data_IF_880354921883
#
_entry.id   IF_880354921883
#
_cell.length_a   1.000
_cell.length_b   1.000
_cell.length_c   1.000
_cell.angle_alpha   90.00
_cell.angle_beta   90.00
_cell.angle_gamma   90.00
#
_symmetry.space_group_name_H-M   'P 1'
#
loop_
_entity.id
_entity.type
_entity.pdbx_description
1 polymer ?
#
# COMPACT_ATOMS: atom_id res chain seq x y z
N UNK A 1 -4.37 -35.06 4.95
CA UNK A 1 -4.33 -34.50 6.46
C UNK A 1 -4.29 -32.95 6.72
N UNK A 2 -5.22 -32.81 7.74
CA UNK A 2 -5.59 -31.84 7.97
C UNK A 2 -4.11 -30.84 8.31
N UNK A 3 -4.14 -29.47 7.74
CA UNK A 3 -2.73 -28.62 8.07
C UNK A 3 -2.70 -28.40 9.79
N UNK A 4 -1.96 -27.89 10.51
CA UNK A 4 -2.10 -27.32 11.48
C UNK A 4 -2.46 -26.11 11.74
N UNK A 5 -2.82 -25.34 12.59
CA UNK A 5 -2.44 -23.87 12.64
C UNK A 5 -1.46 -23.14 11.99
N UNK A 6 -0.28 -24.08 12.52
CA UNK A 6 1.01 -22.73 12.34
C UNK A 6 1.08 -23.33 10.88
N UNK A 7 1.12 -24.11 10.13
CA UNK A 7 1.28 -24.31 8.85
C UNK A 7 -0.01 -24.10 8.14
N UNK A 8 -1.16 -23.71 8.80
CA UNK A 8 -2.49 -22.51 8.11
C UNK A 8 -1.92 -21.50 7.89
N UNK A 9 -1.19 -20.77 8.44
CA UNK A 9 -0.68 -19.49 8.76
C UNK A 9 0.76 -19.09 7.66
N UNK A 10 1.33 -20.24 7.94
CA UNK A 10 2.55 -20.25 6.94
C UNK A 10 2.17 -19.86 5.76
N UNK A 11 1.01 -21.23 5.26
CA UNK A 11 0.55 -20.92 3.99
C UNK A 11 -0.42 -19.85 3.36
N UNK A 12 -0.74 -19.67 4.08
CA UNK A 12 -1.61 -18.05 3.65
C UNK A 12 -0.23 -17.03 3.39
N UNK A 13 0.50 -17.00 4.05
CA UNK A 13 1.35 -16.08 3.87
C UNK A 13 2.36 -16.28 2.72
N UNK A 14 2.50 -17.65 2.35
CA UNK A 14 2.92 -17.68 1.15
C UNK A 14 2.35 -17.70 -0.25
N UNK A 15 0.98 -17.79 0.04
CA UNK A 15 0.25 -17.22 -0.88
C UNK A 15 -0.04 -15.79 -1.39
N UNK A 16 0.08 -14.78 -0.19
CA UNK A 16 0.35 -13.36 -0.50
C UNK A 16 1.27 -13.30 -1.13
N UNK A 17 2.76 -13.97 -0.57
CA UNK A 17 4.02 -13.49 -0.71
C UNK A 17 4.26 -14.16 -2.42
N UNK A 18 3.69 -15.06 -3.05
CA UNK A 18 3.07 -15.47 -4.53
C UNK A 18 2.39 -14.22 -5.34
N UNK A 19 1.49 -14.17 -4.64
CA UNK A 19 0.29 -13.62 -5.44
C UNK A 19 0.98 -11.96 -5.46
N UNK A 20 1.87 -11.73 -4.38
CA UNK A 20 2.77 -10.09 -5.08
C UNK A 20 3.58 -10.67 -5.73
N UNK A 21 4.40 -11.40 -5.73
CA UNK A 21 5.06 -11.54 -6.69
C UNK A 21 4.58 -11.36 -8.55
N UNK A 22 3.74 -12.37 -8.27
CA UNK A 22 2.73 -12.64 -9.78
C UNK A 22 2.24 -11.44 -10.37
N UNK A 23 2.02 -10.38 -8.94
CA UNK A 23 0.95 -8.70 -9.39
C UNK A 23 1.98 -7.93 -9.91
N UNK A 24 3.13 -8.06 -9.27
CA UNK A 24 4.44 -6.91 -9.73
C UNK A 24 5.09 -7.44 -11.17
N UNK A 25 4.57 -8.72 -11.34
CA UNK A 25 5.70 -8.98 -12.99
C UNK A 25 4.71 -9.48 -14.16
N UNK A 26 3.79 -10.06 -13.68
CA UNK A 26 2.64 -10.84 -15.02
C UNK A 26 1.22 -10.00 -14.99
N UNK A 27 1.18 -9.25 -13.77
CA UNK A 27 -0.20 -8.71 -13.25
C UNK A 27 -1.66 -9.72 -13.26
N UNK A 28 -2.26 -8.86 -11.59
CA UNK A 28 -2.85 -10.34 -11.05
C UNK A 28 -4.12 -10.52 -12.38
N UNK A 29 -4.07 -10.33 -13.26
CA UNK A 29 -4.90 -10.33 -14.31
C UNK A 29 -4.79 -12.11 -15.28
N UNK A 30 -3.71 -11.79 -15.77
CA UNK A 30 -2.95 -12.80 -15.99
C UNK A 30 -2.31 -13.99 -15.10
N UNK A 31 -2.67 -13.72 -14.01
CA UNK A 31 -2.10 -15.16 -12.60
C UNK A 31 -3.68 -16.27 -12.30
N UNK A 32 -3.16 -17.16 -12.71
CA UNK A 32 -4.17 -18.07 -12.68
C UNK A 32 -3.96 -18.73 -10.51
N UNK A 33 -5.17 -18.95 -10.42
CA UNK A 33 -5.08 -20.54 -9.12
C UNK A 33 -4.15 -21.19 -8.99
N UNK A 34 -4.13 -22.01 -10.27
CA UNK A 34 -3.24 -22.91 -10.44
C UNK A 34 -1.37 -22.65 -9.86
N UNK A 35 -1.38 -21.24 -10.79
CA UNK A 35 0.30 -20.91 -10.77
C UNK A 35 0.13 -20.73 -9.04
N UNK A 36 -0.49 -19.97 -8.31
CA UNK A 36 -0.39 -19.93 -7.25
C UNK A 36 -0.38 -21.17 -6.27
N UNK A 37 -1.09 -21.64 -6.48
CA UNK A 37 -0.76 -23.13 -5.35
C UNK A 37 0.14 -24.18 -5.71
N UNK A 38 0.95 -24.01 -7.08
CA UNK A 38 2.10 -24.77 -7.41
C UNK A 38 3.11 -24.11 -6.59
N UNK A 39 3.32 -22.77 -6.29
CA UNK A 39 4.47 -22.13 -6.27
C UNK A 39 4.03 -22.19 -4.30
N UNK A 40 3.14 -22.59 -4.06
CA UNK A 40 3.43 -22.94 -2.33
C UNK A 40 3.42 -24.16 -2.34
N UNK A 41 3.22 -25.07 -3.43
CA UNK A 41 3.31 -26.56 -3.00
C UNK A 41 1.93 -27.04 -2.56
N UNK A 42 0.26 -26.80 -2.76
CA UNK A 42 -0.73 -26.91 -2.11
C UNK A 42 -1.91 -27.30 -3.61
N UNK A 43 -2.97 -28.02 -3.45
CA UNK A 43 -3.54 -28.63 -4.33
C UNK A 43 -4.71 -27.36 -4.25
N UNK A 44 -4.90 -27.11 -5.78
CA UNK A 44 -6.11 -25.90 -6.42
C UNK A 44 -7.64 -26.02 -5.16
N UNK A 45 -7.93 -27.39 -4.87
CA UNK A 45 -8.85 -27.18 -3.81
C UNK A 45 -8.72 -27.11 -2.28
N UNK A 46 -7.31 -26.84 -1.88
CA UNK A 46 -6.82 -26.34 -0.89
C UNK A 46 -6.94 -25.00 -0.67
N UNK A 47 -6.33 -24.39 -1.69
CA UNK A 47 -6.87 -22.96 -2.27
C UNK A 47 -8.16 -22.11 -1.57
N UNK A 48 -8.86 -22.34 -1.82
CA UNK A 48 -10.27 -22.27 -1.00
C UNK A 48 -10.57 -22.45 0.54
N UNK A 49 -9.78 -23.13 0.74
CA UNK A 49 -9.49 -22.72 2.56
C UNK A 49 -8.83 -21.42 3.08
N UNK A 50 -8.23 -20.81 2.00
CA UNK A 50 -7.43 -19.85 2.74
C UNK A 50 -7.83 -19.15 2.33
N UNK A 51 -8.42 -18.48 0.71
CA UNK A 51 -9.16 -17.33 0.30
C UNK A 51 -10.70 -17.79 -0.59
N UNK A 52 -11.58 -16.98 -0.16
CA UNK A 52 -13.07 -17.85 -1.11
C UNK A 52 -12.79 -17.30 -2.73
N UNK A 53 -11.60 -16.50 -2.89
CA UNK A 53 -11.66 -16.39 -4.15
C UNK A 53 -9.97 -15.74 -4.36
N UNK A 54 -9.52 -15.60 -5.86
CA UNK A 54 -8.65 -14.76 -6.61
C UNK A 54 -8.28 -13.24 -6.52
N UNK A 55 -9.64 -12.55 -6.10
CA UNK A 55 -9.64 -11.42 -6.01
C UNK A 55 -9.11 -10.81 -4.31
N UNK A 56 -9.71 -11.91 -3.40
CA UNK A 56 -9.78 -12.11 -2.17
C UNK A 56 -8.54 -11.80 -1.95
N UNK A 57 -7.72 -13.07 -2.33
CA UNK A 57 -6.09 -12.96 -2.14
C UNK A 57 -5.22 -11.84 -2.81
N UNK A 58 -5.67 -11.47 -3.78
CA UNK A 58 -4.74 -10.05 -4.31
C UNK A 58 -5.29 -8.95 -3.19
N UNK A 59 -6.64 -8.67 -2.90
CA UNK A 59 -6.78 -7.85 -1.99
C UNK A 59 -6.14 -7.85 -1.05
N UNK A 60 -5.83 -8.75 -0.21
CA UNK A 60 -4.70 -9.43 1.18
C UNK A 60 -3.39 -9.22 0.63
N UNK A 61 -2.88 -8.80 -0.40
CA UNK A 61 -1.96 -8.53 -1.10
C UNK A 61 -1.44 -6.76 -1.09
N UNK A 62 -3.29 -6.10 -1.69
CA UNK A 62 -2.98 -4.76 -1.54
C UNK A 62 -2.81 -4.51 0.27
N UNK A 63 -3.66 -4.90 1.08
CA UNK A 63 -3.64 -4.34 2.92
C UNK A 63 -2.55 -4.57 2.65
N UNK A 64 -1.50 -5.72 3.01
CA UNK A 64 -0.19 -6.17 2.77
C UNK A 64 0.88 -5.01 2.61
N UNK A 65 0.67 -4.38 1.60
CA UNK A 65 1.60 -3.36 0.47
C UNK A 65 1.06 -2.28 1.15
N UNK A 66 0.04 -1.42 1.67
CA UNK A 66 -0.21 -0.40 2.59
C UNK A 66 0.03 -0.74 4.19
N UNK A 67 -0.15 -1.40 4.67
CA UNK A 67 0.60 -2.08 5.99
C UNK A 67 1.89 -1.67 6.06
N UNK A 68 2.88 -2.29 5.07
CA UNK A 68 4.37 -2.06 4.70
C UNK A 68 4.61 -0.83 4.38
N UNK A 69 3.55 0.01 3.72
CA UNK A 69 3.85 1.51 3.28
C UNK A 69 3.59 2.76 4.55
N UNK A 70 2.73 2.55 5.16
CA UNK A 70 2.70 3.25 6.49
C UNK A 70 3.59 2.87 7.25
N UNK A 71 3.94 1.53 7.62
CA UNK A 71 5.37 1.23 8.50
C UNK A 71 6.35 2.05 7.84
N UNK A 72 6.68 2.10 6.84
CA UNK A 72 7.98 2.97 6.01
C UNK A 72 8.19 4.44 6.55
N UNK A 73 6.51 5.22 6.49
CA UNK A 73 6.22 6.03 7.18
C UNK A 73 6.48 6.54 8.63
N UNK A 74 5.99 5.86 9.40
CA UNK A 74 6.38 5.89 10.82
C UNK A 74 7.34 5.42 11.18
N UNK A 75 8.42 4.94 10.60
CA UNK A 75 9.61 4.95 10.98
C UNK A 75 10.32 6.39 10.80
N UNK A 76 10.61 6.45 9.22
CA UNK A 76 10.68 8.01 8.78
C UNK A 76 10.35 9.11 10.11
N UNK A 77 9.05 8.98 10.50
CA UNK A 77 8.65 10.22 11.29
C UNK A 77 9.45 10.00 12.72
N UNK A 78 9.97 8.89 13.30
CA UNK A 78 10.20 8.52 14.28
C UNK A 78 11.98 8.85 14.74
N UNK A 79 12.42 8.65 13.65
CA UNK A 79 13.81 8.93 12.92
C UNK A 79 13.64 10.34 12.71
N UNK A 80 13.00 11.33 12.47
CA UNK A 80 12.98 12.57 12.35
C UNK A 80 12.57 13.12 13.05
N UNK A 81 12.04 13.43 14.50
CA UNK A 81 11.29 13.54 15.17
C UNK A 81 11.93 15.16 15.31
N UNK A 82 13.61 15.14 15.70
CA UNK A 82 13.99 16.66 15.86
C UNK A 82 13.45 17.69 14.83
N UNK A 83 13.00 17.43 13.99
CA UNK A 83 13.15 18.08 12.67
C UNK A 83 11.48 18.63 12.94
N UNK A 84 11.17 20.28 11.84
CA UNK A 84 10.40 21.01 11.77
C UNK A 84 9.24 19.74 11.51
N UNK A 85 7.72 20.18 11.90
CA UNK A 85 6.71 19.30 11.53
C UNK A 85 6.53 19.63 10.05
N UNK A 86 6.91 20.50 9.26
CA UNK A 86 6.44 20.26 8.05
C UNK A 86 7.70 19.32 7.37
N UNK A 87 8.87 19.47 7.80
CA UNK A 87 10.08 18.72 6.97
C UNK A 87 9.72 17.20 7.37
N UNK A 88 9.48 16.71 8.86
CA UNK A 88 8.83 15.66 9.02
C UNK A 88 8.20 14.74 8.77
N UNK A 89 6.88 15.76 8.56
CA UNK A 89 6.12 15.30 7.41
C UNK A 89 6.22 14.88 6.20
N UNK A 90 6.98 15.59 5.51
CA UNK A 90 7.76 15.54 3.99
C UNK A 90 8.79 14.26 4.16
N UNK A 91 9.58 13.72 4.78
CA UNK A 91 10.95 13.13 5.03
C UNK A 91 9.76 11.94 5.14
N UNK A 92 8.30 11.82 6.19
CA UNK A 92 7.36 10.15 6.01
C UNK A 92 7.14 10.49 4.86
N UNK A 93 6.32 11.05 4.26
CA UNK A 93 5.72 11.14 2.97
C UNK A 93 6.97 10.60 1.65
N UNK A 94 8.03 10.95 2.12
CA UNK A 94 8.90 10.82 0.69
C UNK A 94 8.91 9.35 0.81
N UNK A 95 9.66 8.61 2.07
CA UNK A 95 9.68 7.50 2.76
C UNK A 95 8.81 6.70 1.88
N UNK A 96 7.43 6.23 3.05
CA UNK A 96 6.65 5.70 1.71
C UNK A 96 6.74 5.55 0.06
N UNK A 97 6.57 6.96 -0.70
CA UNK A 97 6.99 6.62 -2.06
C UNK A 97 8.14 5.92 -1.89
N UNK A 98 9.31 6.37 -1.67
CA UNK A 98 10.41 5.53 -1.91
C UNK A 98 10.07 3.83 -1.97
N UNK A 99 9.81 3.66 -0.84
CA UNK A 99 9.05 2.09 -0.52
C UNK A 99 8.11 1.83 -1.53
N UNK A 100 7.44 2.03 -1.90
CA UNK A 100 6.72 1.92 -2.76
C UNK A 100 6.94 1.60 -4.65
N UNK A 101 8.16 2.86 -4.70
CA UNK A 101 9.30 2.22 -5.87
C UNK A 101 10.05 1.52 -6.09
N UNK A 102 10.56 1.12 -4.69
CA UNK A 102 11.80 0.46 -4.86
C UNK A 102 11.25 -1.01 -4.51
N UNK A 103 10.09 -1.23 -4.17
CA UNK A 103 9.08 -2.52 -4.23
C UNK A 103 9.05 -2.79 -5.60
N UNK A 104 9.08 -1.71 -6.33
CA UNK A 104 7.70 -2.15 -7.06
C UNK A 104 6.28 -2.49 -6.94
N UNK A 105 5.93 -1.80 -5.90
CA UNK A 105 4.44 -2.33 -5.01
C UNK A 105 3.63 -1.65 -6.03
N UNK A 106 3.98 -0.08 -6.90
CA UNK A 106 3.56 0.87 -7.00
C UNK A 106 2.88 -0.23 -8.53
N UNK A 107 3.47 -0.86 -9.20
CA UNK A 107 3.34 -1.80 -10.03
C UNK A 107 1.71 -2.42 -10.42
N UNK A 108 1.64 -2.93 -8.84
CA UNK A 108 0.60 -3.52 -8.77
C UNK A 108 -0.96 -2.87 -8.54
N UNK A 109 -0.48 -2.06 -8.00
CA UNK A 109 -1.65 -0.87 -7.55
C UNK A 109 -1.39 -0.03 -8.52
N UNK A 110 -0.72 0.52 -10.06
CA UNK A 110 -1.53 1.32 -11.26
C UNK A 110 -1.99 0.04 -12.41
N UNK A 111 -1.71 -1.19 -12.06
CA UNK A 111 -2.00 -2.59 -13.24
C UNK A 111 -3.38 -2.82 -13.20
N UNK A 112 -3.66 -2.87 -11.81
CA UNK A 112 -4.68 -3.92 -10.95
C UNK A 112 -5.34 -3.41 -9.72
N UNK A 113 -5.33 -2.28 -9.41
CA UNK A 113 -6.01 -2.08 -7.53
C UNK A 113 -7.35 -1.65 -8.45
N UNK A 114 -7.33 -0.91 -9.14
CA UNK A 114 -8.50 -0.17 -9.45
C UNK A 114 -9.57 -1.30 -10.35
N UNK A 115 -9.06 -2.14 -11.06
CA UNK A 115 -9.86 -3.51 -11.51
C UNK A 115 -10.14 -4.14 -10.25
N UNK A 116 -9.55 -4.67 -9.50
CA UNK A 116 -9.67 -5.65 -7.95
C UNK A 116 -10.78 -4.90 -7.50
N UNK A 117 -10.52 -3.76 -7.22
CA UNK A 117 -11.64 -3.00 -6.23
C UNK A 117 -12.68 -3.20 -7.02
N UNK A 118 -13.28 -2.66 -8.27
CA UNK A 118 -14.90 -3.04 -8.57
C UNK A 118 -15.18 -4.55 -8.85
N UNK A 119 -14.55 -5.09 -8.34
CA UNK A 119 -15.06 -7.02 -8.49
C UNK A 119 -14.80 -7.26 -7.13
N UNK A 120 -14.55 -6.08 -5.62
CA UNK A 120 -14.57 -6.81 -4.45
C UNK A 120 -16.52 -6.62 -4.16
N UNK A 121 -17.07 -7.20 -2.56
CA UNK A 121 -18.03 -7.20 -2.63
C UNK A 121 -17.78 -5.30 -2.04
N UNK A 122 -19.09 -4.66 -2.05
CA UNK A 122 -19.10 -3.34 -1.66
C UNK A 122 -18.64 -2.64 -0.33
N UNK A 123 -18.91 -3.57 0.37
CA UNK A 123 -18.65 -3.78 2.17
C UNK A 123 -16.83 -3.59 1.84
N UNK A 124 -16.84 -4.52 1.68
CA UNK A 124 -15.06 -4.51 1.64
C UNK A 124 -14.42 -3.30 0.95
N UNK A 125 -14.66 -2.53 -0.02
CA UNK A 125 -14.47 -1.88 -0.67
C UNK A 125 -14.52 -0.28 -0.08
N UNK A 126 -15.50 -0.43 0.63
CA UNK A 126 -16.00 0.45 1.65
C UNK A 126 -15.43 1.00 2.77
N UNK A 127 -14.57 -0.32 3.45
CA UNK A 127 -14.09 -0.68 4.71
C UNK A 127 -12.95 -0.36 4.12
N UNK A 128 -11.77 -0.34 3.28
CA UNK A 128 -10.52 -0.35 2.93
C UNK A 128 -10.42 1.27 2.87
N UNK A 129 -11.39 2.35 1.70
CA UNK A 129 -10.77 3.35 1.73
C UNK A 129 -10.98 4.27 3.23
N UNK A 130 -11.94 3.79 4.10
CA UNK A 130 -12.23 4.51 5.52
C UNK A 130 -10.98 3.98 5.87
N UNK A 131 -10.15 2.90 6.29
CA UNK A 131 -9.24 2.65 6.66
C UNK A 131 -7.97 3.03 6.50
N UNK A 132 -7.73 3.37 5.23
CA UNK A 132 -7.05 4.21 4.42
C UNK A 132 -7.16 5.52 5.28
N UNK A 133 -7.86 6.35 4.82
CA UNK A 133 -8.06 8.06 5.84
C UNK A 133 -7.83 7.89 7.19
N UNK A 134 -8.16 7.05 7.94
CA UNK A 134 -8.24 6.52 9.31
C UNK A 134 -6.49 6.10 9.56
N UNK A 135 -5.61 5.05 8.66
CA UNK A 135 -3.82 5.13 8.57
C UNK A 135 -3.78 6.29 8.85
N UNK A 136 -4.06 7.41 7.39
CA UNK A 136 -3.10 8.36 7.73
C UNK A 136 -3.01 9.56 8.46
N UNK A 137 -4.53 9.58 9.16
CA UNK A 137 -4.87 10.47 10.41
C UNK A 137 -4.18 10.14 11.65
N UNK A 138 -4.15 8.72 11.86
CA UNK A 138 -3.61 8.07 12.87
C UNK A 138 -2.15 8.12 12.92
N UNK A 139 -1.41 8.47 11.81
CA UNK A 139 -0.37 8.41 11.42
C UNK A 139 0.26 9.88 11.77
N UNK A 140 -0.45 10.80 11.05
CA UNK A 140 -0.58 12.44 11.31
C UNK A 140 -0.73 12.34 13.03
N UNK A 141 -1.96 12.29 13.32
CA UNK A 141 -1.93 12.62 15.31
C UNK A 141 -0.69 11.69 16.00
N UNK A 142 -0.32 10.92 15.76
CA UNK A 142 0.48 9.84 16.29
C UNK A 142 2.05 10.46 16.37
N UNK A 143 2.50 11.32 15.23
CA UNK A 143 3.34 12.05 14.90
C UNK A 143 3.43 13.41 15.61
N UNK A 144 1.88 13.54 16.19
CA UNK A 144 1.94 15.15 16.91
C UNK A 144 2.18 15.98 15.64
N UNK A 145 1.58 15.72 14.48
CA UNK A 145 1.48 16.60 13.57
C UNK A 145 -0.47 16.96 13.22
N UNK A 146 -0.10 18.77 13.17
CA UNK A 146 -1.26 19.11 13.32
C UNK A 146 -1.88 20.47 12.16
N UNK A 147 -2.26 19.89 11.17
CA UNK A 147 -2.32 20.27 9.80
C UNK A 147 -3.38 21.39 10.04
N UNK A 148 -2.90 22.43 9.05
CA UNK A 148 -3.56 23.50 8.60
C UNK A 148 -4.96 23.46 8.16
N UNK A 149 -6.34 23.92 8.15
CA UNK A 149 -7.33 23.19 7.39
C UNK A 149 -8.11 21.77 7.49
N UNK A 150 -7.22 21.39 8.89
CA UNK A 150 -8.04 20.36 9.32
C UNK A 150 -6.92 18.94 8.56
N UNK A 151 -7.39 17.34 9.02
CA UNK A 151 -7.09 16.78 9.21
C UNK A 151 -7.46 15.80 7.85
N UNK A 152 -8.87 16.37 7.55
CA UNK A 152 -9.23 15.65 6.29
C UNK A 152 -8.69 16.09 5.00
N UNK A 153 -8.41 17.27 4.98
CA UNK A 153 -7.45 17.98 3.95
C UNK A 153 -6.31 17.23 3.87
N UNK A 154 -5.28 17.21 4.96
CA UNK A 154 -4.22 16.63 5.10
C UNK A 154 -4.19 15.31 4.51
N UNK A 155 -4.83 14.33 4.64
CA UNK A 155 -5.05 13.14 4.38
C UNK A 155 -5.48 13.36 3.13
N UNK A 156 -6.35 13.69 2.92
CA UNK A 156 -6.65 13.39 1.05
C UNK A 156 -5.56 14.22 0.55
N UNK A 157 -4.49 15.31 0.95
CA UNK A 157 -3.77 15.75 0.46
C UNK A 157 -2.61 14.55 0.24
N UNK A 158 -2.29 14.20 1.32
CA UNK A 158 -1.00 13.02 1.71
C UNK A 158 -1.60 11.73 0.69
N UNK A 159 -2.63 11.18 0.23
CA UNK A 159 -3.32 10.30 -0.63
C UNK A 159 -2.76 11.06 -1.75
N UNK A 160 -3.43 12.17 -2.49
CA UNK A 160 -2.91 12.63 -3.57
C UNK A 160 -1.45 12.54 -4.26
N UNK A 161 -0.65 12.74 -2.89
CA UNK A 161 0.59 12.92 -3.51
C UNK A 161 1.20 11.58 -3.55
N UNK A 162 1.04 10.28 -2.73
CA UNK A 162 1.47 8.94 -2.96
C UNK A 162 0.69 8.42 -3.87
N UNK A 163 -0.47 8.82 -4.71
CA UNK A 163 -1.41 8.19 -6.07
C UNK A 163 -0.18 9.04 -7.07
N UNK A 164 0.52 9.78 -7.07
CA UNK A 164 1.53 10.21 -7.95
C UNK A 164 2.83 9.07 -8.17
N UNK A 165 2.78 8.27 -7.50
CA UNK A 165 3.49 6.95 -7.51
C UNK A 165 3.67 6.55 -8.94
N UNK A 166 2.47 6.10 -9.04
CA UNK A 166 1.65 5.38 -10.08
C UNK A 166 1.53 5.89 -11.95
N UNK A 167 2.29 7.33 -11.94
CA UNK A 167 2.41 7.73 -12.80
C UNK A 167 4.07 8.52 -13.21
N UNK A 168 4.56 7.61 -12.44
CA UNK A 168 6.19 8.00 -12.10
C UNK A 168 6.67 7.66 -13.73
N UNK A 169 6.51 7.00 -14.18
CA UNK A 169 7.07 6.80 -15.58
C UNK A 169 6.64 7.68 -16.67
N UNK A 170 5.44 8.18 -16.82
CA UNK A 170 5.02 8.97 -17.86
C UNK A 170 5.49 10.49 -17.42
N UNK A 171 5.99 10.76 -16.62
CA UNK A 171 6.61 11.85 -15.70
C UNK A 171 8.30 12.16 -15.99
N UNK A 172 8.52 10.87 -15.86
CA UNK A 172 9.91 10.21 -16.29
C UNK A 172 11.21 10.50 -15.51
N UNK A 173 12.38 10.84 -16.35
CA UNK A 173 13.44 10.96 -15.35
C UNK A 173 13.34 12.38 -14.34
N UNK A 174 12.65 13.22 -14.07
CA UNK A 174 12.47 14.30 -13.59
C UNK A 174 11.49 13.79 -12.17
N UNK A 175 10.94 12.62 -12.21
CA UNK A 175 9.86 12.45 -11.27
C UNK A 175 10.54 12.54 -9.77
N UNK A 176 11.48 12.05 -9.13
CA UNK A 176 11.92 12.64 -7.92
C UNK A 176 11.78 13.46 -7.41
N UNK A 177 12.73 14.77 -8.33
CA UNK A 177 12.61 16.41 -8.43
C UNK A 177 11.53 16.74 -8.16
N UNK A 178 10.26 16.32 -9.44
CA UNK A 178 9.04 16.46 -8.96
C UNK A 178 8.00 16.33 -8.06
N UNK A 179 8.20 14.83 -7.45
CA UNK A 179 7.71 14.48 -6.45
C UNK A 179 8.20 15.30 -5.23
N UNK A 180 9.60 15.44 -4.88
CA UNK A 180 10.19 16.24 -3.78
C UNK A 180 9.69 17.63 -3.29
N UNK A 181 9.53 18.39 -5.05
CA UNK A 181 8.87 19.96 -4.92
C UNK A 181 7.23 19.77 -4.43
N UNK A 182 6.51 18.62 -4.86
CA UNK A 182 5.21 18.88 -4.61
C UNK A 182 4.75 18.37 -3.06
N UNK A 183 5.34 17.27 -2.69
CA UNK A 183 5.34 16.94 -1.54
C UNK A 183 6.04 17.92 -0.38
N UNK A 184 7.31 18.68 -0.31
CA UNK A 184 7.90 19.60 0.79
C UNK A 184 6.93 21.02 0.11
N UNK A 185 6.34 21.32 -0.87
CA UNK A 185 5.42 22.40 -0.76
C UNK A 185 4.20 22.16 -0.15
N UNK A 186 3.31 21.23 -0.34
CA UNK A 186 2.28 21.05 0.72
C UNK A 186 2.37 20.83 1.46
N UNK A 187 3.65 19.96 2.68
CA UNK A 187 3.74 19.81 3.66
C UNK A 187 4.08 21.69 4.42
N UNK A 188 4.61 22.12 3.47
CA UNK A 188 5.27 23.70 4.36
C UNK A 188 3.66 24.18 4.24
N UNK A 189 3.07 24.05 3.37
CA UNK A 189 1.44 24.72 3.63
C UNK A 189 0.42 24.31 5.07
N UNK A 190 0.35 22.78 4.76
CA UNK A 190 0.04 22.56 5.70
C UNK A 190 0.43 22.05 7.29
N UNK A 191 1.86 22.39 7.40
CA UNK A 191 2.80 21.98 8.80
C UNK A 191 3.34 23.41 9.14
N UNK A 192 3.05 24.53 8.32
CA UNK A 192 4.00 25.64 8.75
C UNK A 192 3.34 26.38 10.08
#
# INVERSE_FOLDING_TARGET
MAFTDEQNEQIRKDLIRAARRCGITIGMRKTSVGQLTEAVGISKGSFYKFFESKELLFFAVLEDIHTECFAAAQKSLQENAALLPADRAAAAILAACRWLSETKAFVFIENDAEFLLHRLPEEVKTAHYHDDETHIRALLEGGGLQPKGGMALAAATVRGLILTVSHQEQIGALYPQVLETLVRGACRELFA
#
